data_IF_317781049555
#
_entry.id   IF_317781049555
#
_cell.length_a   1.000
_cell.length_b   1.000
_cell.length_c   1.000
_cell.angle_alpha   90.00
_cell.angle_beta   90.00
_cell.angle_gamma   90.00
#
_symmetry.space_group_name_H-M   'P 1'
#
loop_
_entity.id
_entity.type
_entity.pdbx_description
1 polymer ?
#
# COMPACT_ATOMS: atom_id res chain seq x y z
N UNK A 1 -11.06 -20.43 1.50
CA UNK A 1 -9.67 -19.15 0.69
C UNK A 1 -10.84 -18.10 0.75
N UNK A 2 -10.77 -17.12 1.44
CA UNK A 2 -11.13 -15.61 1.20
C UNK A 2 -10.84 -14.95 -0.34
N UNK A 3 -12.05 -13.86 -0.65
CA UNK A 3 -11.26 -13.01 -1.93
C UNK A 3 -9.73 -12.23 -1.37
N UNK A 4 -10.18 -12.16 -0.27
CA UNK A 4 -8.86 -11.45 0.39
C UNK A 4 -7.45 -11.65 0.62
N UNK A 5 -7.60 -13.43 1.52
CA UNK A 5 -6.70 -14.26 1.08
C UNK A 5 -5.96 -14.66 -0.38
N UNK A 6 -7.00 -14.64 -1.59
CA UNK A 6 -6.70 -14.78 -3.00
C UNK A 6 -6.23 -13.55 -3.46
N UNK A 7 -6.68 -12.37 -3.05
CA UNK A 7 -6.07 -11.15 -3.54
C UNK A 7 -4.38 -10.97 -2.78
N UNK A 8 -3.97 -11.27 -1.77
CA UNK A 8 -3.00 -10.93 -0.79
C UNK A 8 -2.22 -11.66 -1.65
N UNK A 9 -2.68 -13.33 -1.83
CA UNK A 9 -1.50 -14.39 -2.14
C UNK A 9 -1.28 -13.91 -3.89
N UNK A 10 -1.89 -12.93 -4.68
CA UNK A 10 -1.35 -13.03 -5.83
C UNK A 10 0.23 -12.72 -6.22
N UNK A 11 0.40 -13.48 -7.25
CA UNK A 11 1.73 -13.79 -7.69
C UNK A 11 2.84 -12.73 -8.22
N UNK A 12 3.74 -12.36 -7.33
CA UNK A 12 4.83 -10.54 -7.75
C UNK A 12 4.26 -9.87 -6.68
N UNK A 13 3.47 -10.22 -6.11
CA UNK A 13 2.79 -8.90 -4.69
C UNK A 13 4.23 -8.80 -3.62
N UNK A 14 4.56 -9.72 -3.61
CA UNK A 14 5.72 -9.55 -2.61
C UNK A 14 7.24 -9.19 -3.11
N UNK A 15 7.31 -9.10 -4.62
CA UNK A 15 8.23 -8.53 -4.72
C UNK A 15 8.27 -6.92 -5.12
N UNK A 16 7.03 -6.75 -5.34
CA UNK A 16 6.78 -5.07 -5.37
C UNK A 16 6.17 -4.36 -4.09
N UNK A 17 5.92 -5.43 -2.73
CA UNK A 17 5.86 -4.74 -1.22
C UNK A 17 7.57 -4.75 -0.67
N UNK A 18 8.41 -5.23 -1.39
CA UNK A 18 9.84 -5.43 -1.01
C UNK A 18 9.89 -3.89 -1.34
N UNK A 19 10.17 -3.66 -3.36
CA UNK A 19 10.26 -2.59 -3.20
C UNK A 19 10.38 -1.23 -2.68
N UNK A 20 8.56 -1.49 -2.44
CA UNK A 20 8.21 0.09 -1.89
C UNK A 20 9.28 -0.28 -0.57
N UNK A 21 9.11 -1.04 0.40
CA UNK A 21 9.75 -1.04 1.65
C UNK A 21 10.86 -0.95 1.58
N UNK A 22 11.77 -1.10 0.37
CA UNK A 22 13.36 -0.16 0.56
C UNK A 22 13.49 0.68 -0.28
N UNK A 23 11.97 1.54 -0.55
CA UNK A 23 12.43 2.32 -0.91
C UNK A 23 11.82 3.55 0.30
N UNK A 24 11.03 3.17 1.05
CA UNK A 24 10.77 3.84 2.43
C UNK A 24 11.84 3.76 3.23
N UNK A 25 13.18 3.02 3.22
CA UNK A 25 14.20 2.94 3.92
C UNK A 25 14.74 3.85 3.48
N UNK A 26 15.20 3.74 2.11
CA UNK A 26 16.05 4.53 1.17
C UNK A 26 15.44 6.48 1.47
N UNK A 27 14.52 6.61 1.82
CA UNK A 27 13.61 8.25 1.66
C UNK A 27 14.15 8.97 2.98
N UNK A 28 14.06 7.60 4.14
CA UNK A 28 13.59 8.22 5.37
C UNK A 28 12.06 8.91 5.24
N UNK A 29 10.85 8.63 5.10
CA UNK A 29 9.42 8.53 4.91
C UNK A 29 9.20 8.05 6.18
N UNK A 30 8.63 8.80 7.17
CA UNK A 30 8.36 8.28 9.07
C UNK A 30 6.74 8.24 8.68
N UNK A 31 6.05 8.76 7.72
CA UNK A 31 4.52 8.31 7.54
C UNK A 31 4.23 8.27 6.08
N UNK A 32 3.36 7.18 5.67
CA UNK A 32 2.94 6.55 4.80
C UNK A 32 1.13 7.06 4.57
N UNK A 33 0.96 8.26 3.92
CA UNK A 33 -0.54 8.36 3.45
C UNK A 33 -1.43 7.62 2.23
N UNK A 34 -1.73 6.20 2.45
CA UNK A 34 -2.91 5.69 1.96
C UNK A 34 -3.69 6.41 1.26
N UNK A 35 -4.20 6.80 -0.07
CA UNK A 35 -5.24 7.37 -0.25
C UNK A 35 -5.87 6.61 -1.89
N UNK A 36 -7.39 6.56 -1.69
CA UNK A 36 -8.12 6.43 -3.14
C UNK A 36 -8.87 7.51 -3.45
N UNK A 37 -9.69 7.65 -4.38
CA UNK A 37 -10.35 8.48 -5.02
C UNK A 37 -12.09 7.75 -4.88
N UNK A 38 -12.61 7.72 -3.72
CA UNK A 38 -14.00 7.86 -3.97
C UNK A 38 -15.19 7.99 -5.31
N UNK A 39 -16.25 6.90 -5.01
CA UNK A 39 -17.01 7.45 -6.36
C UNK A 39 -17.55 8.48 -6.45
N UNK A 40 -17.46 9.55 -5.27
CA UNK A 40 -17.76 10.92 -5.38
C UNK A 40 -16.85 11.95 -6.30
N UNK A 41 -15.75 11.04 -6.40
CA UNK A 41 -14.41 11.91 -6.83
C UNK A 41 -13.47 12.80 -5.84
N UNK A 42 -14.14 12.07 -4.38
CA UNK A 42 -12.96 13.18 -3.44
C UNK A 42 -11.78 12.48 -3.24
N UNK A 43 -10.64 12.58 -3.00
CA UNK A 43 -9.69 12.18 -1.87
C UNK A 43 -9.58 11.90 -0.79
N UNK A 44 -9.28 10.37 -0.44
CA UNK A 44 -9.70 9.92 1.11
C UNK A 44 -8.47 9.09 1.29
N UNK A 45 -8.38 8.99 2.43
CA UNK A 45 -7.20 8.28 2.59
C UNK A 45 -7.27 7.88 4.69
N UNK A 46 -5.84 7.08 4.48
CA UNK A 46 -5.54 6.74 6.43
C UNK A 46 -3.59 6.75 6.20
N UNK A 47 -3.47 8.01 7.43
CA UNK A 47 -2.14 7.92 7.65
C UNK A 47 -1.65 6.99 8.39
N UNK A 48 -0.63 6.25 8.10
CA UNK A 48 -0.06 5.26 9.06
C UNK A 48 1.55 5.39 9.10
N UNK A 49 2.03 5.67 10.26
CA UNK A 49 3.34 5.45 10.54
C UNK A 49 4.46 4.27 9.90
N UNK A 50 5.54 4.59 9.44
CA UNK A 50 6.18 3.57 8.94
C UNK A 50 6.70 2.38 9.29
#
# INVERSE_FOLDING_TARGET
>A
MTDLEAHVAQPGRDDLVKQVSEKIKETGVDYIYYQFVSVTGRIVGKGIPS
#
